data_IF_502424942801
#
_entry.id   IF_502424942801
#
_cell.length_a   1.000
_cell.length_b   1.000
_cell.length_c   1.000
_cell.angle_alpha   90.00
_cell.angle_beta   90.00
_cell.angle_gamma   90.00
#
_symmetry.space_group_name_H-M   'P 1'
#
loop_
_entity.id
_entity.type
_entity.pdbx_description
1 polymer ?
#
# COMPACT_ATOMS: atom_id res chain seq x y z
N UNK A 1 39.71 -22.87 14.11
CA UNK A 1 38.58 -23.94 14.13
C UNK A 1 38.90 -25.21 14.85
N UNK A 2 40.56 -25.40 14.63
CA UNK A 2 40.74 -26.92 15.60
C UNK A 2 40.78 -26.16 17.21
N UNK A 3 41.40 -25.01 17.57
CA UNK A 3 41.82 -24.82 18.34
C UNK A 3 39.84 -24.47 19.45
N UNK A 4 39.82 -24.09 19.22
CA UNK A 4 37.46 -24.26 19.61
C UNK A 4 37.16 -25.47 19.80
N UNK A 5 37.58 -26.22 18.58
CA UNK A 5 36.99 -27.82 18.66
C UNK A 5 37.87 -28.88 19.65
N UNK A 6 38.98 -28.58 19.98
CA UNK A 6 39.67 -28.95 21.32
C UNK A 6 39.32 -28.61 22.59
N UNK A 7 38.98 -27.06 22.94
CA UNK A 7 38.56 -27.16 24.14
C UNK A 7 36.84 -27.49 24.34
N UNK A 8 36.08 -27.94 23.06
CA UNK A 8 34.69 -28.35 23.17
C UNK A 8 34.87 -29.91 23.51
N UNK A 9 35.63 -30.94 23.52
CA UNK A 9 36.16 -32.31 24.11
C UNK A 9 35.78 -31.86 25.26
N UNK A 10 35.45 -30.78 26.34
CA UNK A 10 34.94 -30.91 27.80
C UNK A 10 33.81 -30.50 28.26
N UNK A 11 33.54 -30.65 26.71
CA UNK A 11 31.41 -30.06 27.17
C UNK A 11 30.72 -31.41 27.38
N UNK A 12 29.36 -30.92 28.37
CA UNK A 12 28.90 -32.30 27.90
C UNK A 12 28.57 -32.93 26.18
N UNK A 13 28.20 -33.75 25.97
CA UNK A 13 27.68 -33.95 24.71
C UNK A 13 26.53 -33.68 24.15
N UNK A 14 25.75 -32.91 24.73
CA UNK A 14 24.78 -31.97 24.38
C UNK A 14 24.89 -30.48 24.12
N UNK A 15 26.11 -29.80 25.09
CA UNK A 15 26.14 -28.90 24.75
C UNK A 15 27.45 -28.62 23.89
N UNK A 16 27.81 -30.09 23.20
CA UNK A 16 28.84 -30.13 21.98
C UNK A 16 28.04 -30.15 20.86
N UNK A 17 26.43 -30.68 21.03
CA UNK A 17 25.70 -31.06 20.04
C UNK A 17 25.44 -29.59 19.62
N UNK A 18 24.62 -28.67 20.45
CA UNK A 18 24.14 -27.30 20.66
C UNK A 18 24.81 -26.73 19.69
N UNK A 19 26.42 -27.02 20.30
CA UNK A 19 27.24 -25.71 19.23
C UNK A 19 27.28 -26.39 17.73
N UNK A 20 27.50 -27.56 17.99
CA UNK A 20 27.24 -27.70 16.17
C UNK A 20 26.43 -27.31 15.56
N UNK A 21 25.22 -27.33 16.02
CA UNK A 21 23.40 -26.72 15.16
C UNK A 21 23.85 -25.39 15.05
N UNK A 22 24.05 -24.79 16.29
CA UNK A 22 24.60 -23.21 15.68
C UNK A 22 25.79 -23.06 14.57
N UNK A 23 26.74 -23.79 14.86
CA UNK A 23 27.76 -23.41 13.71
C UNK A 23 27.44 -23.85 12.49
N UNK A 24 26.37 -25.00 12.10
CA UNK A 24 26.22 -25.18 11.11
C UNK A 24 25.02 -24.33 9.98
N UNK A 25 24.36 -23.64 11.05
CA UNK A 25 23.27 -22.59 10.62
C UNK A 25 23.93 -21.47 10.03
N UNK A 26 25.03 -21.12 10.88
CA UNK A 26 25.82 -19.95 10.96
C UNK A 26 26.60 -19.67 9.34
N UNK A 27 27.34 -21.19 9.15
CA UNK A 27 27.72 -21.52 7.84
C UNK A 27 26.93 -21.60 7.04
N UNK A 28 25.85 -22.24 6.52
CA UNK A 28 24.83 -21.66 5.87
C UNK A 28 23.99 -20.64 5.47
N UNK A 29 24.22 -19.41 6.82
CA UNK A 29 24.16 -18.29 6.81
C UNK A 29 25.00 -16.99 5.46
N UNK A 30 26.49 -17.53 6.46
CA UNK A 30 27.34 -16.89 5.52
C UNK A 30 27.37 -17.55 3.97
N UNK A 31 27.13 -18.33 3.43
CA UNK A 31 27.20 -18.79 2.57
C UNK A 31 26.00 -18.62 1.36
N UNK A 32 25.27 -17.94 2.22
CA UNK A 32 23.69 -17.31 1.65
C UNK A 32 22.93 -18.30 0.90
N UNK A 33 22.80 -19.28 1.40
CA UNK A 33 22.02 -20.26 0.54
C UNK A 33 20.53 -20.02 0.44
N UNK A 34 19.77 -21.05 -0.68
CA UNK A 34 18.30 -19.96 -0.02
C UNK A 34 17.23 -21.04 0.03
N UNK A 35 15.73 -21.22 0.28
CA UNK A 35 15.07 -21.90 1.03
C UNK A 35 15.20 -23.61 0.79
N UNK A 36 15.07 -23.70 -0.45
CA UNK A 36 15.34 -25.41 -0.93
C UNK A 36 16.59 -25.61 0.07
N UNK A 37 17.92 -24.55 -0.59
CA UNK A 37 19.20 -25.57 0.01
C UNK A 37 18.88 -25.28 1.94
N UNK A 38 18.41 -24.52 2.33
CA UNK A 38 18.28 -24.75 3.81
C UNK A 38 17.28 -26.02 4.10
N UNK A 39 16.12 -26.12 3.73
CA UNK A 39 15.82 -26.81 3.88
C UNK A 39 15.85 -28.71 4.26
N UNK A 40 16.86 -28.79 2.64
CA UNK A 40 17.83 -29.62 2.32
C UNK A 40 18.70 -30.05 3.47
N UNK A 41 19.49 -29.32 3.61
CA UNK A 41 20.27 -29.22 4.61
C UNK A 41 19.76 -29.69 6.19
N UNK A 42 18.94 -29.29 6.41
CA UNK A 42 18.08 -29.35 8.00
C UNK A 42 17.20 -30.64 7.89
N UNK A 43 17.04 -30.95 6.75
CA UNK A 43 16.49 -32.67 6.78
C UNK A 43 17.63 -33.40 6.57
N UNK A 44 18.55 -32.86 6.39
CA UNK A 44 20.04 -34.33 6.32
C UNK A 44 20.74 -33.98 7.89
N UNK A 45 20.73 -33.05 8.98
CA UNK A 45 21.05 -32.67 9.99
C UNK A 45 20.26 -33.22 10.73
N UNK A 46 18.94 -33.07 11.09
CA UNK A 46 17.96 -33.94 11.58
C UNK A 46 17.50 -35.08 10.88
N UNK A 47 18.18 -35.79 10.13
CA UNK A 47 17.53 -37.23 9.66
C UNK A 47 16.18 -37.99 9.71
N UNK A 48 15.32 -36.99 9.07
CA UNK A 48 14.06 -36.49 8.83
C UNK A 48 13.67 -35.45 7.93
N UNK A 49 12.18 -35.36 7.66
CA UNK A 49 12.00 -34.79 7.10
C UNK A 49 11.58 -33.59 7.70
N UNK A 50 12.45 -32.69 6.88
CA UNK A 50 12.06 -31.17 7.37
C UNK A 50 11.62 -30.02 6.42
N UNK A 51 10.54 -29.10 6.90
CA UNK A 51 9.38 -28.29 6.12
C UNK A 51 9.66 -26.70 6.43
N UNK A 52 9.31 -26.10 5.48
CA UNK A 52 9.27 -24.60 5.75
C UNK A 52 8.26 -24.40 5.13
N UNK A 53 6.94 -23.40 5.44
CA UNK A 53 5.90 -22.77 5.19
C UNK A 53 5.88 -21.37 5.12
N UNK A 54 6.02 -20.46 4.08
CA UNK A 54 5.29 -19.28 4.34
C UNK A 54 4.25 -18.76 3.89
N UNK A 55 3.63 -17.60 4.46
CA UNK A 55 1.94 -17.34 4.67
C UNK A 55 1.75 -16.82 2.95
N UNK A 56 2.81 -15.60 3.23
CA UNK A 56 2.76 -14.47 1.67
C UNK A 56 4.06 -14.39 1.27
N UNK A 57 3.88 -14.91 -0.47
CA UNK A 57 3.20 -15.78 -1.28
C UNK A 57 3.04 -17.42 0.04
N UNK A 58 2.38 -18.09 -0.25
CA UNK A 58 1.79 -19.50 0.66
C UNK A 58 2.86 -20.12 0.00
N UNK A 59 3.99 -20.53 0.29
CA UNK A 59 4.45 -21.20 -0.40
C UNK A 59 5.45 -22.16 0.75
N UNK A 60 5.42 -23.73 0.43
CA UNK A 60 5.52 -24.63 0.90
C UNK A 60 6.94 -25.92 0.50
N UNK A 61 8.19 -26.25 1.43
CA UNK A 61 8.77 -26.11 0.88
C UNK A 61 9.78 -27.80 1.65
N UNK A 62 9.21 -29.08 1.36
CA UNK A 62 9.61 -30.27 2.34
C UNK A 62 10.82 -30.49 1.39
N UNK A 63 12.08 -31.37 2.56
CA UNK A 63 13.05 -32.16 2.09
C UNK A 63 13.34 -33.54 2.59
N UNK A 64 13.20 -34.44 2.14
CA UNK A 64 13.65 -35.51 3.26
C UNK A 64 15.57 -35.77 3.35
N UNK A 65 15.96 -36.69 4.14
CA UNK A 65 16.98 -36.52 4.92
C UNK A 65 18.17 -36.73 3.37
N UNK A 66 17.41 -37.64 2.48
CA UNK A 66 18.43 -38.14 1.70
C UNK A 66 18.74 -37.29 0.35
N UNK A 67 18.04 -35.51 0.93
CA UNK A 67 18.27 -34.93 -0.06
C UNK A 67 17.19 -34.55 -1.00
N UNK A 68 16.54 -35.37 -1.37
CA UNK A 68 14.76 -35.53 -2.16
C UNK A 68 13.89 -34.27 -1.82
N UNK A 69 13.36 -33.64 -2.53
CA UNK A 69 12.22 -33.11 -2.21
C UNK A 69 11.16 -34.21 -2.03
N UNK A 70 10.67 -33.82 -0.45
CA UNK A 70 9.55 -34.43 -0.26
C UNK A 70 8.07 -34.89 -1.19
N UNK A 71 8.03 -36.51 -1.39
CA UNK A 71 6.71 -36.48 -1.94
C UNK A 71 5.56 -37.16 -1.70
N UNK A 72 4.36 -36.68 -1.62
CA UNK A 72 3.24 -37.11 -1.10
C UNK A 72 2.51 -36.12 0.29
N UNK A 73 1.50 -36.21 0.67
CA UNK A 73 1.28 -35.16 1.52
C UNK A 73 1.91 -35.02 3.25
N UNK A 74 2.21 -34.10 3.78
CA UNK A 74 2.46 -33.53 4.98
C UNK A 74 2.32 -34.62 6.19
N UNK A 75 3.02 -35.33 6.48
CA UNK A 75 2.85 -36.55 7.95
C UNK A 75 2.61 -35.23 9.09
N UNK A 76 2.33 -35.64 10.25
CA UNK A 76 2.11 -34.95 11.29
C UNK A 76 3.12 -34.00 11.92
N UNK A 77 3.27 -32.96 11.64
CA UNK A 77 4.59 -32.47 12.29
C UNK A 77 5.09 -33.08 13.95
N UNK A 78 5.94 -33.50 14.04
CA UNK A 78 6.39 -33.76 15.65
C UNK A 78 6.72 -32.79 16.13
N UNK A 79 7.88 -31.72 15.68
CA UNK A 79 7.86 -30.20 16.24
C UNK A 79 7.34 -29.38 15.24
N UNK A 80 7.65 -28.35 15.72
CA UNK A 80 7.33 -26.99 14.77
C UNK A 80 7.97 -25.89 15.62
N UNK A 81 7.97 -24.50 14.14
CA UNK A 81 8.61 -23.28 15.35
C UNK A 81 8.16 -21.91 14.67
N UNK A 82 7.28 -21.58 15.09
CA UNK A 82 7.26 -20.04 14.24
C UNK A 82 8.76 -19.37 13.09
N UNK A 83 8.06 -18.93 12.18
CA UNK A 83 9.33 -17.45 11.41
C UNK A 83 8.43 -16.46 12.15
N UNK A 84 9.36 -16.03 12.51
CA UNK A 84 9.03 -14.24 12.98
C UNK A 84 10.17 -13.31 12.52
N UNK A 85 9.61 -12.46 12.00
CA UNK A 85 10.07 -11.17 11.48
C UNK A 85 9.32 -10.18 11.60
N UNK A 86 10.13 -8.93 12.16
CA UNK A 86 9.69 -7.87 12.88
C UNK A 86 8.70 -8.13 13.76
N UNK A 87 7.98 -9.17 14.60
CA UNK A 87 7.45 -9.43 15.52
C UNK A 87 6.12 -10.02 15.42
N UNK A 88 6.14 -10.25 13.50
CA UNK A 88 5.29 -10.99 13.07
C UNK A 88 5.57 -12.37 12.62
N UNK A 89 4.46 -12.85 12.93
CA UNK A 89 4.38 -14.56 12.12
C UNK A 89 4.33 -14.63 10.66
N UNK A 90 5.59 -15.14 9.99
CA UNK A 90 5.52 -14.82 8.51
C UNK A 90 5.17 -16.29 8.23
N UNK A 91 5.51 -17.39 8.85
CA UNK A 91 5.23 -18.51 8.63
C UNK A 91 5.83 -19.74 9.48
N UNK A 92 5.87 -20.71 9.18
CA UNK A 92 6.09 -22.06 10.38
C UNK A 92 7.39 -22.98 9.49
N UNK A 93 8.21 -23.68 10.35
CA UNK A 93 9.16 -24.67 10.11
C UNK A 93 8.73 -25.59 11.05
N UNK A 94 9.30 -27.07 10.53
CA UNK A 94 8.69 -28.17 10.96
C UNK A 94 9.58 -29.19 10.78
N UNK A 95 9.53 -30.28 11.56
CA UNK A 95 9.58 -31.70 11.34
C UNK A 95 8.81 -32.65 11.65
N UNK A 96 8.92 -33.82 10.41
CA UNK A 96 7.89 -35.23 11.05
C UNK A 96 8.96 -36.06 10.55
N UNK A 97 8.91 -36.47 12.22
CA UNK A 97 9.74 -37.38 12.60
C UNK A 97 8.09 -38.85 13.19
N UNK A 98 9.17 -40.03 12.71
CA UNK A 98 7.91 -41.39 13.07
C UNK A 98 8.54 -41.66 14.56
N UNK A 99 9.52 -40.97 15.45
CA UNK A 99 10.20 -41.35 16.34
C UNK A 99 10.03 -40.12 17.59
N UNK A 100 10.43 -40.42 18.80
CA UNK A 100 9.75 -39.37 19.56
C UNK A 100 10.96 -37.85 19.38
N UNK A 101 10.93 -36.87 19.39
CA UNK A 101 11.44 -35.43 19.14
C UNK A 101 12.66 -35.87 19.84
N UNK A 102 14.05 -35.53 19.32
CA UNK A 102 15.42 -35.83 19.93
C UNK A 102 15.74 -34.39 20.64
N UNK A 103 16.52 -34.34 21.58
CA UNK A 103 16.51 -33.27 22.47
C UNK A 103 17.08 -31.92 21.63
N UNK A 104 17.73 -32.45 20.53
CA UNK A 104 18.31 -30.91 19.81
C UNK A 104 17.04 -30.41 18.88
N UNK A 105 15.73 -31.02 18.62
CA UNK A 105 15.10 -30.71 17.98
C UNK A 105 14.24 -29.54 17.63
N UNK A 106 13.98 -28.85 19.10
CA UNK A 106 13.77 -27.51 19.10
C UNK A 106 14.72 -26.38 19.25
N UNK A 107 16.53 -26.60 18.92
CA UNK A 107 16.97 -25.30 19.04
C UNK A 107 17.54 -25.61 17.34
N UNK A 108 17.16 -26.46 16.86
CA UNK A 108 17.40 -27.12 15.17
C UNK A 108 16.29 -25.83 14.34
N UNK A 109 15.39 -26.26 15.25
CA UNK A 109 13.81 -25.29 14.85
C UNK A 109 14.13 -24.04 14.99
N UNK A 110 14.57 -23.57 16.21
CA UNK A 110 14.17 -22.08 16.46
C UNK A 110 15.65 -21.62 15.46
N UNK A 111 16.82 -22.24 15.13
CA UNK A 111 17.79 -21.73 14.16
C UNK A 111 17.45 -21.64 12.71
N UNK A 112 16.89 -22.80 12.34
CA UNK A 112 16.62 -23.03 10.97
C UNK A 112 15.02 -21.72 10.67
N UNK A 113 14.41 -21.04 11.93
CA UNK A 113 13.65 -20.22 11.55
C UNK A 113 14.07 -19.22 11.82
N UNK A 114 15.15 -18.89 12.50
CA UNK A 114 16.09 -17.58 12.33
C UNK A 114 16.60 -17.48 11.14
N UNK A 115 17.45 -18.59 10.37
CA UNK A 115 17.80 -18.60 9.24
C UNK A 115 17.03 -18.38 7.91
N UNK A 116 15.80 -18.57 7.78
CA UNK A 116 14.70 -18.20 6.97
C UNK A 116 14.00 -17.49 7.10
N UNK A 117 14.38 -16.82 8.42
CA UNK A 117 13.53 -15.10 8.30
C UNK A 117 14.91 -14.20 7.44
N UNK A 118 16.24 -13.98 7.89
CA UNK A 118 17.20 -14.00 7.47
C UNK A 118 17.07 -14.42 5.72
N UNK A 119 16.58 -15.28 5.01
CA UNK A 119 16.66 -15.14 3.96
C UNK A 119 15.55 -14.69 3.24
N UNK A 120 14.34 -14.76 3.99
CA UNK A 120 13.20 -14.15 3.57
C UNK A 120 13.34 -12.27 3.40
N UNK A 121 14.32 -11.80 4.44
CA UNK A 121 14.29 -10.79 4.65
C UNK A 121 15.36 -9.74 3.65
N UNK A 122 16.31 -10.96 3.10
CA UNK A 122 17.30 -10.42 2.13
C UNK A 122 16.49 -10.59 0.93
N UNK A 123 15.79 -11.59 -0.13
CA UNK A 123 14.82 -12.02 -0.94
C UNK A 123 13.70 -11.61 -1.25
N UNK A 124 12.96 -11.69 0.05
CA UNK A 124 11.46 -10.95 0.10
C UNK A 124 11.57 -9.74 -0.46
N UNK A 125 10.32 -9.23 -0.93
CA UNK A 125 10.21 -7.34 -1.01
C UNK A 125 10.57 -7.41 0.39
N UNK A 126 10.86 -6.24 0.56
CA UNK A 126 11.04 -5.37 1.58
C UNK A 126 9.88 -5.33 2.28
N UNK A 127 9.39 -6.04 3.38
CA UNK A 127 8.41 -5.70 3.89
C UNK A 127 7.29 -4.30 4.48
N UNK A 128 8.27 -3.50 4.51
CA UNK A 128 7.87 -1.86 4.73
C UNK A 128 6.96 -1.37 3.85
N UNK A 129 6.05 -0.62 4.04
CA UNK A 129 5.37 -0.13 2.86
C UNK A 129 5.64 1.20 2.55
N UNK A 130 7.16 1.74 3.34
CA UNK A 130 7.64 2.80 2.81
C UNK A 130 8.67 1.92 1.48
N UNK A 131 8.63 2.30 0.22
CA UNK A 131 9.90 2.51 -0.86
C UNK A 131 10.75 2.91 -1.34
N UNK A 132 11.88 2.87 -2.00
CA UNK A 132 12.56 3.33 -2.85
C UNK A 132 12.04 4.29 -3.74
N UNK A 133 11.83 5.53 -3.88
CA UNK A 133 11.10 6.66 -4.39
C UNK A 133 11.35 6.12 -6.05
N UNK A 134 12.28 5.71 -6.25
CA UNK A 134 13.06 5.69 -7.44
C UNK A 134 12.30 4.53 -8.48
N UNK A 135 12.30 3.09 -7.55
CA UNK A 135 11.72 2.16 -7.83
C UNK A 135 10.09 2.26 -7.97
N UNK A 136 9.17 3.22 -7.08
CA UNK A 136 8.19 3.74 -7.21
C UNK A 136 7.84 4.96 -8.48
N UNK A 137 8.80 5.20 -9.12
CA UNK A 137 8.93 6.65 -9.92
C UNK A 137 8.84 5.24 -11.04
N UNK A 138 9.88 4.50 -11.34
CA UNK A 138 10.07 3.55 -12.64
C UNK A 138 8.60 2.78 -12.99
N UNK A 139 7.62 2.29 -11.89
CA UNK A 139 6.88 1.67 -12.09
C UNK A 139 5.25 2.61 -12.37
N UNK A 140 5.38 4.07 -12.29
CA UNK A 140 3.95 4.47 -12.86
C UNK A 140 4.44 5.61 -13.61
N UNK A 141 6.10 5.17 -14.20
CA UNK A 141 6.60 6.63 -15.18
C UNK A 141 5.83 6.41 -16.58
N UNK A 142 5.38 7.33 -17.60
CA UNK A 142 4.78 7.17 -19.01
C UNK A 142 6.01 6.34 -19.91
N UNK A 143 7.25 7.02 -19.35
CA UNK A 143 8.90 7.12 -20.60
C UNK A 143 9.33 5.49 -20.13
N UNK A 144 8.77 4.55 -18.80
CA UNK A 144 9.49 3.60 -18.68
C UNK A 144 9.09 2.37 -20.01
N UNK A 145 9.91 1.17 -20.14
CA UNK A 145 9.33 0.14 -20.74
C UNK A 145 8.86 -0.75 -20.00
N UNK A 146 7.82 -1.72 -20.33
CA UNK A 146 6.94 -2.43 -19.73
C UNK A 146 7.84 -3.24 -18.85
N UNK A 147 8.96 -3.75 -19.24
CA UNK A 147 10.01 -5.20 -18.80
C UNK A 147 10.12 -4.02 -17.59
N UNK A 148 11.01 -3.17 -17.68
CA UNK A 148 11.34 -2.36 -16.58
C UNK A 148 10.11 -1.85 -15.32
N UNK A 149 8.97 -1.59 -15.88
CA UNK A 149 7.84 -1.38 -15.03
C UNK A 149 7.65 -2.74 -13.97
N UNK A 150 7.79 -3.78 -14.76
CA UNK A 150 7.22 -5.15 -14.60
C UNK A 150 8.54 -5.79 -13.58
N UNK A 151 9.82 -5.65 -13.84
CA UNK A 151 10.77 -5.50 -12.57
C UNK A 151 10.68 -4.58 -11.31
N UNK A 152 10.07 -3.20 -11.61
CA UNK A 152 10.07 -2.50 -10.55
C UNK A 152 8.84 -3.22 -9.70
N UNK A 153 7.81 -3.38 -10.26
CA UNK A 153 6.80 -4.17 -9.44
C UNK A 153 7.19 -5.28 -8.57
N UNK A 154 7.85 -6.18 -9.57
CA UNK A 154 8.33 -7.16 -8.95
C UNK A 154 9.34 -7.03 -7.42
N UNK A 155 10.24 -6.10 -7.41
CA UNK A 155 11.21 -5.85 -6.23
C UNK A 155 10.60 -4.89 -5.34
N UNK A 156 9.09 -4.11 -5.66
CA UNK A 156 8.24 -3.79 -4.70
C UNK A 156 7.34 -5.07 -3.88
N UNK A 157 7.55 -6.22 -4.50
CA UNK A 157 6.46 -7.36 -3.96
C UNK A 157 5.39 -7.22 -4.62
N UNK A 158 4.82 -6.22 -5.72
CA UNK A 158 3.19 -7.00 -6.46
C UNK A 158 3.86 -7.97 -7.55
N UNK A 159 3.05 -9.20 -7.17
CA UNK A 159 2.94 -10.19 -8.22
C UNK A 159 2.34 -9.65 -9.82
N UNK A 160 2.48 -10.19 -10.59
CA UNK A 160 2.47 -9.99 -12.01
C UNK A 160 0.64 -10.09 -12.54
N UNK A 161 0.18 -11.04 -11.75
CA UNK A 161 -0.79 -11.08 -12.42
C UNK A 161 -2.13 -10.27 -11.41
N UNK A 162 -1.69 -9.71 -10.42
CA UNK A 162 -2.79 -8.93 -9.64
C UNK A 162 -2.71 -7.60 -10.28
N UNK A 163 -3.87 -6.87 -9.99
CA UNK A 163 -3.86 -5.26 -10.64
C UNK A 163 -3.91 -4.17 -9.49
N UNK A 164 -2.74 -3.84 -10.03
CA UNK A 164 -2.04 -2.93 -8.76
C UNK A 164 -2.71 -1.67 -9.17
N UNK A 165 -3.09 -0.86 -8.11
CA UNK A 165 -4.17 0.61 -7.82
C UNK A 165 -2.92 1.39 -7.55
N UNK A 166 -3.28 2.76 -8.03
CA UNK A 166 -2.19 3.77 -7.64
C UNK A 166 -3.35 4.66 -6.86
N UNK A 167 -3.07 5.03 -5.67
CA UNK A 167 -3.27 6.28 -4.90
C UNK A 167 -2.37 7.87 -4.68
N UNK A 168 -2.96 8.45 -5.19
CA UNK A 168 -2.26 9.92 -4.93
C UNK A 168 -3.12 10.55 -3.71
N UNK A 169 -1.39 10.63 -2.62
CA UNK A 169 -2.34 11.27 -0.92
C UNK A 169 -1.66 12.19 -0.81
N UNK A 170 -2.50 12.98 -0.24
CA UNK A 170 -1.86 14.35 0.27
C UNK A 170 -2.28 14.11 1.97
N UNK A 171 -1.55 14.00 2.66
CA UNK A 171 -1.64 13.80 4.20
C UNK A 171 -0.77 14.55 5.11
N UNK A 172 -0.87 14.51 6.56
CA UNK A 172 0.31 14.78 7.57
C UNK A 172 0.45 13.88 8.29
N UNK A 173 -0.07 12.32 7.99
CA UNK A 173 -0.03 11.46 8.25
C UNK A 173 1.59 10.83 7.16
N UNK A 174 2.27 10.25 8.34
CA UNK A 174 3.57 9.19 7.24
C UNK A 174 2.96 8.30 6.24
N UNK A 175 3.00 8.18 5.02
CA UNK A 175 2.87 7.48 3.63
C UNK A 175 2.80 6.13 4.30
N UNK A 176 3.28 5.55 4.86
CA UNK A 176 3.61 3.88 5.22
C UNK A 176 2.20 4.21 6.26
N UNK A 177 2.12 4.57 7.51
CA UNK A 177 0.56 4.83 8.16
C UNK A 177 -0.43 4.98 7.16
N UNK A 178 -0.42 6.09 6.39
CA UNK A 178 -1.96 5.62 5.81
C UNK A 178 -1.91 4.43 4.78
N UNK A 179 -0.87 4.20 4.02
CA UNK A 179 -1.01 2.74 3.19
C UNK A 179 -1.16 1.33 4.04
N UNK A 180 -0.91 1.52 5.43
CA UNK A 180 -1.16 0.27 6.01
C UNK A 180 -2.53 0.53 6.67
N UNK A 181 -3.10 1.40 6.68
CA UNK A 181 -4.58 1.69 7.16
C UNK A 181 -5.24 1.62 6.13
N UNK A 182 -5.18 2.08 5.06
CA UNK A 182 -6.22 1.76 3.67
C UNK A 182 -5.24 0.54 3.09
N UNK A 183 -4.79 -0.39 3.19
CA UNK A 183 -4.63 -1.48 2.82
C UNK A 183 -3.51 -2.55 3.77
N UNK A 184 -4.42 -3.07 4.92
CA UNK A 184 -4.07 -4.11 6.07
C UNK A 184 -3.58 -5.55 6.05
N UNK A 185 -4.43 -5.96 4.71
CA UNK A 185 -4.00 -7.39 4.52
C UNK A 185 -3.18 -7.58 3.15
N UNK A 186 -2.86 -7.01 2.28
CA UNK A 186 -2.44 -6.84 1.22
C UNK A 186 -0.96 -6.48 0.97
N UNK A 187 -0.09 -6.26 0.03
CA UNK A 187 1.27 -5.79 -0.56
C UNK A 187 0.71 -4.31 -0.85
N UNK A 188 1.39 -3.44 0.02
CA UNK A 188 1.57 -1.83 -0.24
C UNK A 188 2.52 -1.14 0.02
N UNK A 189 2.98 -0.43 -0.88
CA UNK A 189 4.23 0.29 -1.08
C UNK A 189 3.63 1.55 -1.49
N UNK A 190 4.19 3.01 -0.28
CA UNK A 190 4.41 4.27 -0.55
C UNK A 190 5.35 4.65 -0.68
N UNK A 191 5.71 5.93 -1.50
CA UNK A 191 7.12 6.92 -1.59
C UNK A 191 5.98 8.45 -1.78
N UNK A 192 6.70 9.39 -1.89
CA UNK A 192 6.59 11.05 -2.15
C UNK A 192 7.48 10.57 -3.38
N UNK A 193 6.66 11.30 -4.42
CA UNK A 193 6.87 11.39 -5.71
C UNK A 193 6.57 13.01 -6.52
N UNK A 194 7.39 13.70 -6.52
CA UNK A 194 6.71 14.88 -7.11
C UNK A 194 6.30 15.80 -6.28
N UNK A 195 6.20 15.94 -4.63
CA UNK A 195 5.74 16.17 -3.63
C UNK A 195 4.23 15.84 -3.21
N UNK A 196 3.96 14.66 -4.11
CA UNK A 196 2.85 14.35 -4.20
C UNK A 196 2.97 12.80 -3.18
N UNK A 197 2.32 12.25 -2.01
CA UNK A 197 2.31 10.90 -2.06
C UNK A 197 1.75 9.66 -3.14
N UNK A 198 2.88 9.05 -3.30
CA UNK A 198 2.09 8.02 -4.16
C UNK A 198 1.89 6.40 -3.20
N UNK A 199 0.69 5.68 -3.53
CA UNK A 199 0.67 4.65 -2.40
C UNK A 199 0.16 3.54 -3.73
N UNK A 200 0.82 2.65 -4.04
CA UNK A 200 0.59 1.15 -4.93
C UNK A 200 -0.10 0.40 -3.44
N UNK A 201 -1.07 -0.06 -4.14
CA UNK A 201 -1.82 -1.23 -3.52
C UNK A 201 -2.09 -2.36 -4.35
N UNK A 202 -2.75 -3.48 -3.71
CA UNK A 202 -3.83 -4.26 -4.62
C UNK A 202 -5.38 -3.98 -3.99
N UNK A 203 -5.34 -3.91 -2.99
CA UNK A 203 -6.37 -3.15 -2.71
C UNK A 203 -6.55 -1.83 -2.04
N UNK A 204 -7.74 -0.83 -2.07
CA UNK A 204 -7.53 0.40 -0.95
C UNK A 204 -8.78 0.43 -0.76
N UNK A 205 -9.27 0.56 0.98
CA UNK A 205 -10.07 0.98 1.60
C UNK A 205 -10.35 1.81 2.03
N UNK A 206 -10.63 2.57 1.00
CA UNK A 206 -11.44 4.37 1.02
C UNK A 206 -12.23 4.60 2.75
N UNK A 207 -12.45 3.53 3.23
CA UNK A 207 -13.29 4.36 4.58
C UNK A 207 -12.14 4.20 6.12
N UNK A 208 -11.07 3.81 5.64
CA UNK A 208 -10.26 3.85 6.45
C UNK A 208 -8.81 4.94 6.23
N UNK A 209 -9.30 5.84 5.28
CA UNK A 209 -8.54 7.16 5.20
C UNK A 209 -8.81 7.96 6.11
N UNK A 210 -7.29 8.10 7.01
CA UNK A 210 -7.31 9.12 7.92
C UNK A 210 -7.63 10.56 7.94
N UNK A 211 -8.59 11.06 8.96
CA UNK A 211 -8.97 12.39 9.01
C UNK A 211 -7.98 13.49 8.43
N UNK A 212 -8.07 14.13 7.76
CA UNK A 212 -7.59 15.75 6.89
C UNK A 212 -6.20 14.81 6.17
N UNK A 213 -6.46 13.90 5.88
CA UNK A 213 -5.70 13.01 4.04
C UNK A 213 -7.05 13.25 3.05
N UNK A 214 -6.33 13.54 2.32
CA UNK A 214 -7.43 13.80 0.95
C UNK A 214 -6.62 12.42 0.06
N UNK A 215 -7.54 12.08 -0.62
CA UNK A 215 -6.99 10.74 -1.64
C UNK A 215 -7.77 10.60 -3.17
N UNK A 216 -6.34 11.14 -4.01
CA UNK A 216 -7.43 10.84 -5.84
C UNK A 216 -7.01 9.16 -5.97
N UNK A 217 -7.57 8.08 -6.53
CA UNK A 217 -7.69 7.14 -6.87
C UNK A 217 -7.72 6.46 -8.01
N UNK A 218 -7.04 6.46 -9.09
CA UNK A 218 -6.99 5.61 -10.41
C UNK A 218 -7.70 4.30 -10.56
N UNK A 219 -8.54 4.16 -11.65
CA UNK A 219 -9.05 3.02 -11.70
C UNK A 219 -8.79 2.20 -12.77
N UNK A 220 -7.47 2.03 -13.47
CA UNK A 220 -6.79 1.84 -14.70
C UNK A 220 -5.90 0.68 -14.29
N UNK A 221 -6.51 -0.47 -14.57
CA UNK A 221 -5.02 -1.64 -14.39
C UNK A 221 -3.91 -1.55 -14.33
N UNK A 222 -3.02 -0.43 -15.59
CA UNK A 222 -1.71 -0.21 -15.50
C UNK A 222 -1.27 1.11 -14.71
N UNK A 223 -0.26 0.67 -13.87
CA UNK A 223 0.18 1.60 -12.73
C UNK A 223 0.28 3.22 -13.25
N UNK A 224 0.69 3.17 -14.76
CA UNK A 224 1.25 4.33 -15.30
C UNK A 224 0.02 5.42 -15.28
N UNK A 225 -1.71 4.96 -16.07
CA UNK A 225 -2.34 5.77 -16.31
C UNK A 225 -3.15 5.57 -15.09
N UNK A 226 -3.32 4.77 -14.16
CA UNK A 226 -3.73 5.27 -12.92
C UNK A 226 -3.23 5.80 -12.25
N UNK A 227 -2.07 6.18 -12.15
CA UNK A 227 -1.35 7.44 -11.52
C UNK A 227 -1.73 8.79 -11.90
N UNK A 228 -1.93 8.87 -13.00
CA UNK A 228 -2.41 9.90 -14.19
C UNK A 228 -3.52 10.56 -13.54
N UNK A 229 -4.81 9.46 -13.48
CA UNK A 229 -5.94 9.47 -12.83
C UNK A 229 -5.92 9.95 -11.19
N UNK A 230 -5.45 9.23 -10.44
CA UNK A 230 -5.35 9.45 -9.22
C UNK A 230 -4.83 10.50 -9.19
N UNK A 231 -3.87 11.22 -9.44
CA UNK A 231 -3.03 12.68 -9.76
C UNK A 231 -4.42 13.27 -9.87
N UNK A 232 -5.22 13.46 -11.25
CA UNK A 232 -6.40 14.31 -11.75
C UNK A 232 -7.63 14.20 -10.54
N UNK A 233 -7.83 13.07 -9.71
CA UNK A 233 -9.05 12.42 -9.13
C UNK A 233 -8.51 13.35 -7.92
N UNK A 234 -6.83 13.07 -7.53
CA UNK A 234 -6.92 14.14 -5.95
C UNK A 234 -7.00 15.73 -6.25
N UNK A 235 -6.72 16.23 -7.51
CA UNK A 235 -7.16 17.50 -7.57
C UNK A 235 -8.75 18.12 -7.18
N UNK A 236 -9.41 17.14 -7.19
CA UNK A 236 -10.99 17.14 -7.16
C UNK A 236 -11.57 17.20 -5.66
N UNK A 237 -10.37 16.43 -5.06
CA UNK A 237 -11.00 16.53 -3.42
C UNK A 237 -11.12 17.66 -2.90
N UNK A 238 -11.62 17.86 -1.63
CA UNK A 238 -12.07 18.86 -0.42
C UNK A 238 -12.41 18.32 0.53
N UNK A 239 -12.36 19.19 1.54
CA UNK A 239 -12.85 19.22 2.80
C UNK A 239 -13.72 18.02 3.22
N UNK A 240 -14.83 18.36 2.12
CA UNK A 240 -16.39 17.85 2.58
C UNK A 240 -16.15 16.05 1.32
N UNK A 241 -15.28 16.21 0.25
CA UNK A 241 -14.90 14.75 -0.03
C UNK A 241 -13.56 14.57 -0.05
N UNK A 242 -12.90 14.20 1.01
CA UNK A 242 -11.52 14.15 0.79
C UNK A 242 -10.70 12.80 0.29
N UNK A 243 -12.21 11.91 -0.58
CA UNK A 243 -11.78 10.81 -1.38
C UNK A 243 -12.28 10.73 -3.11
N UNK A 244 -11.59 11.00 -4.02
CA UNK A 244 -12.19 10.75 -5.14
C UNK A 244 -11.53 9.90 -5.81
N UNK A 245 -12.92 8.75 -6.42
CA UNK A 245 -12.56 8.26 -7.72
C UNK A 245 -12.18 8.78 -9.17
N UNK A 246 -11.16 8.16 -10.05
CA UNK A 246 -11.30 9.01 -11.14
C UNK A 246 -12.58 9.09 -12.15
N UNK A 247 -13.25 7.55 -11.84
CA UNK A 247 -14.07 6.72 -12.68
C UNK A 247 -15.65 7.13 -12.47
N UNK A 248 -15.10 8.14 -11.00
CA UNK A 248 -17.03 8.50 -10.95
C UNK A 248 -16.80 10.52 -10.77
N UNK A 249 -15.68 11.18 -11.46
CA UNK A 249 -15.31 12.37 -12.73
C UNK A 249 -16.61 12.20 -13.76
N UNK A 250 -16.18 11.10 -14.56
CA UNK A 250 -17.20 11.18 -15.85
C UNK A 250 -16.54 12.40 -16.70
N UNK A 251 -17.28 12.80 -17.50
CA UNK A 251 -17.03 14.22 -17.85
C UNK A 251 -16.47 15.49 -17.26
N UNK A 252 -16.29 15.40 -15.85
CA UNK A 252 -16.11 16.20 -15.01
C UNK A 252 -14.30 16.08 -15.04
N UNK A 253 -13.72 14.81 -15.74
CA UNK A 253 -12.15 14.69 -15.57
C UNK A 253 -11.60 15.71 -16.68
N UNK A 254 -12.09 16.02 -17.48
CA UNK A 254 -11.71 16.81 -18.72
C UNK A 254 -11.29 18.51 -18.42
N UNK A 255 -12.25 18.89 -17.08
CA UNK A 255 -11.75 20.01 -16.60
C UNK A 255 -10.20 20.26 -16.18
N UNK A 256 -9.76 18.94 -16.24
CA UNK A 256 -8.51 18.56 -15.28
C UNK A 256 -7.47 19.11 -16.68
N UNK A 257 -7.64 19.15 -17.86
CA UNK A 257 -6.78 18.83 -18.85
C UNK A 257 -6.82 20.66 -19.60
N UNK A 258 -7.91 21.19 -19.61
CA UNK A 258 -8.00 22.45 -19.48
C UNK A 258 -6.83 23.49 -18.91
N UNK A 259 -5.84 24.42 -19.70
CA UNK A 259 -4.58 25.20 -19.54
C UNK A 259 -5.31 26.13 -18.42
N UNK A 260 -4.63 26.48 -17.66
CA UNK A 260 -4.72 27.24 -16.70
C UNK A 260 -5.11 28.84 -16.87
N UNK A 261 -4.64 29.34 -18.20
CA UNK A 261 -5.03 30.37 -18.64
C UNK A 261 -5.99 30.67 -19.21
N UNK A 262 -6.64 29.80 -20.04
CA UNK A 262 -8.06 29.54 -20.57
C UNK A 262 -8.72 29.40 -19.78
N UNK A 263 -8.94 28.93 -18.78
CA UNK A 263 -9.47 28.73 -17.52
C UNK A 263 -9.81 30.00 -16.58
N UNK A 264 -8.82 30.70 -16.41
CA UNK A 264 -8.85 32.01 -15.99
C UNK A 264 -9.78 33.23 -16.84
N UNK A 265 -9.19 32.88 -18.38
CA UNK A 265 -10.00 33.65 -18.88
C UNK A 265 -11.52 33.66 -19.15
N UNK A 266 -11.92 32.52 -18.49
CA UNK A 266 -13.41 32.34 -18.83
C UNK A 266 -13.86 32.80 -17.78
N UNK A 267 -15.05 34.04 -18.33
CA UNK A 267 -16.22 35.00 -17.24
C UNK A 267 -16.31 34.16 -16.36
N UNK A 268 -17.21 32.78 -15.95
CA UNK A 268 -17.67 32.57 -14.67
C UNK A 268 -16.26 31.93 -13.82
N UNK A 269 -16.03 31.43 -14.23
CA UNK A 269 -14.40 31.09 -13.66
C UNK A 269 -14.22 32.42 -12.81
N UNK A 270 -13.71 33.35 -13.41
CA UNK A 270 -13.18 34.98 -12.79
C UNK A 270 -14.18 35.37 -12.28
N UNK A 271 -15.46 35.11 -12.17
CA UNK A 271 -16.16 35.53 -11.31
C UNK A 271 -16.21 34.30 -9.86
N UNK A 272 -16.23 33.51 -9.71
CA UNK A 272 -15.74 32.82 -8.65
C UNK A 272 -14.82 33.82 -7.84
N UNK A 273 -14.10 34.25 -8.47
CA UNK A 273 -12.58 35.03 -7.52
C UNK A 273 -12.76 35.63 -6.85
N UNK A 274 -14.15 36.49 -7.72
CA UNK A 274 -14.77 37.67 -6.36
C UNK A 274 -14.94 37.23 -5.17
N UNK A 275 -15.99 36.32 -5.08
CA UNK A 275 -16.61 35.45 -4.00
C UNK A 275 -15.35 35.37 -2.95
N UNK A 276 -14.17 35.18 -3.40
CA UNK A 276 -13.21 34.48 -2.23
C UNK A 276 -13.14 35.73 -1.46
N UNK A 277 -12.96 36.93 -1.51
CA UNK A 277 -13.10 38.02 -0.44
C UNK A 277 -14.28 38.06 0.85
N UNK A 278 -15.68 37.33 0.66
CA UNK A 278 -16.04 36.10 1.46
C UNK A 278 -16.54 34.95 1.28
N UNK A 279 -15.45 34.81 2.34
CA UNK A 279 -15.57 32.70 2.34
C UNK A 279 -17.16 32.24 2.66
N UNK A 280 -17.47 33.13 3.43
CA UNK A 280 -19.08 32.55 3.96
C UNK A 280 -19.76 32.46 2.35
N UNK A 281 -19.45 33.54 1.41
CA UNK A 281 -20.45 32.79 0.62
C UNK A 281 -19.96 31.82 -0.53
N UNK A 282 -18.98 31.55 -0.47
CA UNK A 282 -18.07 30.89 -1.06
C UNK A 282 -18.38 29.40 -0.93
N UNK A 283 -18.36 29.49 0.42
CA UNK A 283 -19.06 27.96 1.60
C UNK A 283 -20.24 28.06 1.62
N UNK A 284 -21.30 28.66 1.27
CA UNK A 284 -23.22 28.92 0.98
C UNK A 284 -23.05 28.57 -0.23
N UNK A 285 -22.46 28.99 -1.72
CA UNK A 285 -22.08 28.40 -3.18
C UNK A 285 -21.78 26.67 -3.07
N UNK A 286 -21.06 26.42 -2.02
CA UNK A 286 -20.36 25.19 -2.34
C UNK A 286 -21.46 24.06 -1.82
N UNK A 287 -21.94 24.36 -0.93
CA UNK A 287 -22.88 23.82 -0.29
C UNK A 287 -24.22 23.61 -0.96
N UNK A 288 -24.71 25.02 -1.88
CA UNK A 288 -25.60 24.65 -2.83
C UNK A 288 -25.40 24.22 -3.91
N UNK A 289 -24.32 23.69 -4.60
CA UNK A 289 -23.64 23.23 -5.73
C UNK A 289 -23.70 21.88 -5.31
N UNK A 290 -23.35 20.96 -4.20
CA UNK A 290 -23.10 20.14 -3.13
C UNK A 290 -24.52 19.53 -3.79
N UNK A 291 -25.87 20.41 -3.05
CA UNK A 291 -27.05 19.76 -2.74
C UNK A 291 -27.95 19.92 -3.56
N UNK A 292 -27.99 20.82 -4.83
CA UNK A 292 -28.86 21.33 -5.17
C UNK A 292 -30.45 21.87 -4.53
N UNK A 293 -30.24 22.10 -3.18
CA UNK A 293 -31.51 22.05 -2.37
C UNK A 293 -31.66 23.25 -1.30
N UNK A 294 -31.80 24.33 -1.26
CA UNK A 294 -31.77 25.32 0.08
C UNK A 294 -31.96 24.62 1.28
N UNK A 295 -32.80 23.78 1.24
CA UNK A 295 -32.82 23.10 3.07
C UNK A 295 -31.90 22.23 3.27
N UNK A 296 -31.19 21.70 2.19
CA UNK A 296 -30.20 20.71 2.64
C UNK A 296 -28.61 21.20 2.82
N UNK A 297 -28.70 22.18 1.83
CA UNK A 297 -27.63 23.32 2.23
C UNK A 297 -27.52 23.90 3.44
N UNK A 298 -28.56 24.51 3.89
CA UNK A 298 -28.89 24.99 5.26
C UNK A 298 -28.71 23.66 6.57
N UNK A 299 -29.51 22.61 6.27
CA UNK A 299 -28.50 21.90 6.95
C UNK A 299 -27.65 21.17 7.10
N UNK A 300 -26.90 21.57 6.37
CA UNK A 300 -25.47 21.12 5.56
C UNK A 300 -24.47 22.07 6.55
N UNK A 301 -25.30 23.55 6.62
CA UNK A 301 -24.28 24.78 7.06
C UNK A 301 -24.77 25.11 8.57
N UNK A 302 -25.64 24.18 9.15
CA UNK A 302 -26.42 24.83 10.31
C UNK A 302 -26.85 26.29 10.43
N UNK A 303 -27.49 26.76 9.23
CA UNK A 303 -28.43 27.84 8.77
C UNK A 303 -29.49 28.00 8.99
N UNK A 304 -30.14 28.56 8.88
CA UNK A 304 -31.36 29.14 8.79
C UNK A 304 -31.79 28.74 6.87
N UNK A 305 -32.94 28.43 6.70
CA UNK A 305 -32.83 28.37 5.12
C UNK A 305 -33.30 29.59 4.59
N UNK A 306 -34.14 30.68 5.00
CA UNK A 306 -34.14 32.04 4.86
C UNK A 306 -32.75 32.53 4.11
N UNK A 307 -31.98 32.04 5.20
CA UNK A 307 -30.04 33.05 5.02
C UNK A 307 -29.51 32.53 3.91
N UNK A 308 -29.70 31.28 3.85
CA UNK A 308 -29.23 30.59 2.67
C UNK A 308 -30.41 30.88 1.71
N UNK A 309 -31.33 31.23 1.28
CA UNK A 309 -32.18 31.78 0.02
C UNK A 309 -31.70 32.99 -0.44
N UNK A 310 -31.31 33.73 1.04
CA UNK A 310 -30.65 35.45 0.56
C UNK A 310 -29.40 35.42 -0.13
N UNK A 311 -28.23 34.59 0.68
CA UNK A 311 -27.50 34.25 0.17
C UNK A 311 -27.10 33.50 -1.13
N UNK A 312 -27.72 32.93 -1.64
CA UNK A 312 -27.85 32.51 -2.97
C UNK A 312 -28.35 33.08 -4.09
N UNK A 313 -29.27 34.30 -3.16
CA UNK A 313 -29.74 35.13 -4.31
C UNK A 313 -28.36 36.37 -4.25
N UNK A 314 -27.83 36.80 -3.63
CA UNK A 314 -26.97 37.46 -3.41
C UNK A 314 -25.54 37.48 -4.57
N UNK A 315 -25.35 35.76 -4.30
CA UNK A 315 -24.18 35.54 -5.11
C UNK A 315 -24.15 35.17 -6.08
N UNK A 316 -26.18 34.87 -6.90
CA UNK A 316 -26.44 34.62 -8.22
C UNK A 316 -25.96 36.43 -8.81
N UNK A 317 -26.72 37.42 -7.87
CA UNK A 317 -26.03 38.67 -8.59
C UNK A 317 -24.52 39.07 -8.92
N UNK A 318 -23.66 38.07 -7.60
CA UNK A 318 -22.15 38.68 -8.23
C UNK A 318 -21.43 37.91 -8.58
N UNK A 319 -22.36 36.45 -9.16
CA UNK A 319 -22.13 35.87 -9.98
C UNK A 319 -22.39 36.26 -11.93
N UNK A 320 -23.59 37.28 -12.08
CA UNK A 320 -24.74 37.04 -13.40
C UNK A 320 -25.16 35.60 -13.59
N UNK A 321 -25.48 35.03 -12.16
CA UNK A 321 -25.94 33.42 -12.55
C UNK A 321 -27.55 33.28 -12.15
N UNK A 322 -27.87 33.40 -12.49
CA UNK A 322 -29.66 32.47 -11.66
C UNK A 322 -29.52 31.16 -11.47
N UNK A 323 -28.82 31.09 -10.00
CA UNK A 323 -28.78 29.84 -9.56
C UNK A 323 -29.95 29.07 -9.46
N UNK A 324 -30.81 29.74 -9.29
CA UNK A 324 -31.93 29.14 -9.02
C UNK A 324 -32.61 27.71 -9.83
N UNK A 325 -32.31 28.13 -11.39
CA UNK A 325 -32.58 27.75 -12.62
C UNK A 325 -31.58 26.34 -12.75
N UNK A 326 -32.05 25.32 -12.88
CA UNK A 326 -30.55 24.40 -13.32
C UNK A 326 -29.72 24.34 -14.30
N UNK A 327 -29.99 25.19 -15.29
CA UNK A 327 -29.16 25.76 -16.35
C UNK A 327 -27.69 26.34 -15.18
N UNK A 328 -28.28 27.43 -14.73
CA UNK A 328 -27.46 28.11 -13.78
C UNK A 328 -26.73 27.28 -12.48
N UNK A 329 -27.66 26.56 -11.99
CA UNK A 329 -26.88 25.78 -10.80
C UNK A 329 -25.37 24.88 -11.67
N UNK A 330 -25.89 24.47 -12.62
CA UNK A 330 -24.93 23.78 -13.77
C UNK A 330 -23.55 24.49 -14.08
N UNK A 331 -23.82 25.61 -14.57
CA UNK A 331 -22.89 26.62 -14.75
C UNK A 331 -22.07 26.72 -13.99
N UNK A 332 -22.47 27.29 -12.24
CA UNK A 332 -21.66 27.55 -11.77
C UNK A 332 -21.11 26.43 -11.19
N UNK A 333 -21.68 24.97 -10.83
CA UNK A 333 -20.94 24.06 -10.44
C UNK A 333 -19.37 23.79 -11.51
N UNK A 334 -19.96 23.88 -12.82
CA UNK A 334 -18.65 23.73 -13.50
C UNK A 334 -17.49 24.96 -13.00
N UNK A 335 -17.99 26.03 -13.45
CA UNK A 335 -17.06 27.37 -12.99
C UNK A 335 -16.61 27.14 -11.34
N UNK A 336 -17.40 26.49 -10.33
CA UNK A 336 -16.44 26.54 -9.22
C UNK A 336 -15.14 25.41 -9.43
N UNK A 337 -15.83 24.36 -9.56
CA UNK A 337 -14.99 23.21 -10.30
C UNK A 337 -13.72 23.27 -10.70
N UNK A 338 -13.48 24.17 -11.78
CA UNK A 338 -12.41 24.73 -12.62
C UNK A 338 -12.15 25.65 -11.88
N UNK A 339 -12.49 26.48 -11.17
CA UNK A 339 -12.04 27.62 -10.38
C UNK A 339 -10.62 27.22 -8.96
N UNK A 340 -11.20 25.56 -8.76
CA UNK A 340 -10.53 24.65 -7.69
C UNK A 340 -9.92 24.25 -8.51
N UNK A 341 -9.69 23.73 -9.38
CA UNK A 341 -8.38 23.26 -9.88
C UNK A 341 -7.33 24.07 -10.47
N UNK A 342 -7.56 25.58 -10.29
CA UNK A 342 -6.62 26.26 -10.37
C UNK A 342 -5.48 26.91 -9.21
N UNK A 343 -6.38 26.73 -7.99
CA UNK A 343 -5.73 26.39 -6.71
C UNK A 343 -4.65 25.54 -6.55
N UNK A 344 -4.27 24.21 -6.89
CA UNK A 344 -3.45 23.54 -6.29
C UNK A 344 -2.63 23.48 -7.04
#
# INVERSE_FOLDING_TARGET
MEALAVRLSHLDAEAGGALRVVMFYDTLMRRRVDLPALARASANLAGCVAGIRLHDPDRVVRFSPDGRQAAGPPAPASTTAPITLDDEEVGTVWLERSAPPFPLDELLLDRLAIAVAAVVERYGPASTTMADPALVELAISPGSEDAARARALRLLGFAADLPVRVAAVRSRLPLDQVGGLICPTRPVRAAPVGGVGVILATTVDQSRLPEGARAGIGSAAGPCVSWQQARTALRYTTPRRPVVHYEDLGALALLAEIPPEVARGNPDVAAIDRLVGVPEDLETLDAYCATGSLRQAADLLHLHHSSIARRVEQIGKALRIDLTEPAGLTRARIALTTWRLLGE
#
